data_IF_296066760887
#
_entry.id   IF_296066760887
#
_cell.length_a   1.000
_cell.length_b   1.000
_cell.length_c   1.000
_cell.angle_alpha   90.00
_cell.angle_beta   90.00
_cell.angle_gamma   90.00
#
_symmetry.space_group_name_H-M   'P 1'
#
loop_
_entity.id
_entity.type
_entity.pdbx_description
1 polymer ?
#
# COMPACT_ATOMS: atom_id res chain seq x y z
N UNK A 1 7.17 7.24 8.92
CA UNK A 1 6.88 7.83 7.46
C UNK A 1 6.25 7.44 6.64
N UNK A 2 5.61 7.44 5.73
CA UNK A 2 4.47 6.82 4.44
C UNK A 2 4.88 7.40 2.98
N UNK A 3 4.46 6.43 2.40
CA UNK A 3 4.94 6.56 0.88
C UNK A 3 3.55 6.75 0.01
N UNK A 4 3.53 7.23 -1.36
CA UNK A 4 2.34 6.76 -1.66
C UNK A 4 2.25 6.77 -3.08
N UNK A 5 2.22 5.59 -3.81
CA UNK A 5 2.09 5.23 -5.31
C UNK A 5 0.41 5.38 -5.86
N UNK A 6 0.36 5.60 -6.72
CA UNK A 6 -0.49 5.49 -7.83
C UNK A 6 -0.21 4.22 -8.67
N UNK A 7 -0.77 3.44 -9.15
CA UNK A 7 -0.78 2.40 -9.94
C UNK A 7 -1.61 2.43 -11.12
N UNK A 8 -1.64 2.15 -12.14
CA UNK A 8 -2.48 2.31 -13.15
C UNK A 8 -2.46 0.74 -14.00
N UNK A 9 -3.86 0.03 -13.39
CA UNK A 9 -3.60 -1.70 -14.63
C UNK A 9 -4.66 -0.87 -15.28
N UNK A 10 -3.87 -1.31 -16.89
CA UNK A 10 -4.55 -1.05 -18.05
C UNK A 10 -4.75 -2.65 -18.36
N UNK A 11 -5.84 -3.06 -19.14
CA UNK A 11 -6.03 -4.58 -19.29
C UNK A 11 -5.47 -4.41 -20.78
N UNK A 12 -4.48 -5.42 -20.95
CA UNK A 12 -4.10 -5.02 -22.53
C UNK A 12 -4.59 -6.01 -23.70
N UNK A 13 -6.21 -6.44 -23.43
CA UNK A 13 -6.70 -7.67 -24.36
C UNK A 13 -7.81 -7.01 -24.22
N UNK A 14 -8.41 -6.50 -25.53
CA UNK A 14 -9.38 -5.74 -25.91
C UNK A 14 -10.57 -5.69 -25.49
N UNK A 15 -10.70 -5.48 -23.97
CA UNK A 15 -11.62 -5.00 -23.21
C UNK A 15 -11.78 -3.39 -23.40
N UNK A 16 -13.10 -3.02 -23.35
CA UNK A 16 -13.53 -1.66 -23.28
C UNK A 16 -14.05 -1.21 -21.77
N UNK A 17 -13.40 -2.14 -20.97
CA UNK A 17 -13.33 -1.64 -19.57
C UNK A 17 -12.31 -0.57 -19.37
N UNK A 18 -12.60 0.64 -18.55
CA UNK A 18 -11.95 1.48 -18.19
C UNK A 18 -10.56 1.04 -16.90
N UNK A 19 -9.27 1.47 -17.24
CA UNK A 19 -8.40 0.92 -16.37
C UNK A 19 -8.68 1.27 -15.00
N UNK A 20 -8.44 0.05 -14.27
CA UNK A 20 -8.61 0.05 -12.68
C UNK A 20 -7.14 0.24 -12.28
N UNK A 21 -7.58 1.99 -11.78
CA UNK A 21 -6.69 2.87 -11.08
C UNK A 21 -6.25 2.30 -9.64
N UNK A 22 -5.54 2.05 -8.52
CA UNK A 22 -5.33 1.75 -7.69
C UNK A 22 -4.49 2.82 -6.79
N UNK A 23 -4.79 3.38 -5.40
CA UNK A 23 -3.65 4.19 -5.30
C UNK A 23 -3.28 3.47 -3.96
N UNK A 24 -2.21 3.23 -3.49
CA UNK A 24 -1.17 2.47 -2.40
C UNK A 24 -0.75 3.62 -1.82
N UNK A 25 -0.90 2.83 -0.61
CA UNK A 25 0.14 3.70 0.79
C UNK A 25 0.84 3.08 1.18
N UNK A 26 2.65 3.17 1.39
CA UNK A 26 3.25 2.68 2.63
C UNK A 26 3.38 2.93 3.38
N UNK A 27 2.86 2.40 4.73
CA UNK A 27 3.33 3.02 5.84
C UNK A 27 4.48 2.01 6.80
N UNK A 28 5.37 3.15 6.92
CA UNK A 28 6.72 2.62 7.91
C UNK A 28 6.66 3.02 9.06
N UNK A 29 7.21 2.08 9.74
CA UNK A 29 7.88 2.59 11.39
C UNK A 29 9.39 1.70 11.81
N UNK A 30 10.04 2.44 11.76
CA UNK A 30 11.12 1.72 12.71
C UNK A 30 10.93 2.34 14.09
N UNK A 31 11.55 1.13 14.87
CA UNK A 31 12.02 1.39 16.44
C UNK A 31 13.03 0.52 16.69
N UNK A 32 13.71 1.09 16.99
CA UNK A 32 15.13 0.31 17.59
C UNK A 32 15.22 -0.56 18.77
N UNK A 33 15.38 -1.46 18.72
CA UNK A 33 15.18 -2.44 20.03
C UNK A 33 16.74 -2.57 20.98
N UNK A 34 17.94 -2.73 19.66
CA UNK A 34 19.21 -2.78 20.46
C UNK A 34 20.39 -1.86 19.95
N UNK A 35 21.18 -1.88 20.65
CA UNK A 35 22.76 -0.68 19.45
C UNK A 35 22.62 -1.72 18.32
N UNK A 36 22.57 -2.49 17.86
CA UNK A 36 22.70 -3.44 16.43
C UNK A 36 21.62 -4.04 15.84
N UNK A 37 20.03 -3.60 16.21
CA UNK A 37 19.30 -4.46 16.03
C UNK A 37 17.94 -3.51 15.62
N UNK A 38 16.96 -3.42 14.74
CA UNK A 38 15.73 -2.94 14.38
C UNK A 38 14.73 -3.29 14.17
N UNK A 39 13.10 -2.96 14.33
CA UNK A 39 12.30 -3.61 14.02
C UNK A 39 11.92 -2.49 13.31
N UNK A 40 11.04 -3.02 11.82
CA UNK A 40 10.66 -2.56 10.53
C UNK A 40 9.06 -2.69 10.91
N UNK A 41 8.39 -1.89 10.72
CA UNK A 41 7.12 -2.06 10.78
C UNK A 41 6.53 -1.47 9.61
N UNK A 42 5.92 -2.76 8.27
CA UNK A 42 5.67 -2.15 6.97
C UNK A 42 3.79 -2.13 6.94
N UNK A 43 3.29 -1.50 6.77
CA UNK A 43 1.64 -1.40 6.37
C UNK A 43 1.51 -1.23 4.73
N UNK A 44 1.32 -1.89 4.11
CA UNK A 44 0.50 -1.84 2.53
C UNK A 44 -0.59 -1.18 2.54
N UNK A 45 -1.46 -0.48 2.46
CA UNK A 45 -2.58 -0.25 2.31
C UNK A 45 -3.30 0.33 1.01
N UNK A 46 -3.81 -0.86 0.22
CA UNK A 46 -4.41 -0.03 -0.92
C UNK A 46 -5.96 0.04 -0.98
N UNK A 47 -6.23 1.80 -2.06
CA UNK A 47 -7.25 2.08 -1.80
C UNK A 47 -8.17 1.83 -3.45
N UNK A 48 -9.43 1.84 -3.35
CA UNK A 48 -9.95 1.94 -5.02
C UNK A 48 -9.55 3.88 -5.64
N UNK A 49 -9.73 3.52 -6.59
CA UNK A 49 -9.66 5.35 -7.30
C UNK A 49 -10.59 5.53 -7.14
N UNK A 50 -11.25 6.80 -6.79
CA UNK A 50 -12.31 7.60 -6.79
C UNK A 50 -12.58 8.65 -8.22
N UNK A 51 -11.90 8.22 -9.22
CA UNK A 51 -12.54 8.69 -10.75
C UNK A 51 -13.32 7.54 -11.11
N UNK A 52 -13.42 6.21 -11.31
CA UNK A 52 -13.90 5.16 -12.12
C UNK A 52 -14.53 4.06 -10.91
N UNK A 53 -14.30 4.12 -9.24
CA UNK A 53 -15.14 3.46 -8.96
C UNK A 53 -16.49 4.50 -7.93
N UNK A 54 -17.87 3.54 -7.83
CA UNK A 54 -18.50 4.39 -7.07
C UNK A 54 -18.36 3.42 -5.77
N UNK A 55 -17.91 2.50 -5.63
CA UNK A 55 -17.54 1.72 -4.47
C UNK A 55 -16.35 2.48 -3.78
N UNK A 56 -15.95 3.03 -4.28
CA UNK A 56 -15.08 4.24 -3.72
C UNK A 56 -15.23 4.73 -2.26
N UNK A 57 -16.52 5.37 -2.89
CA UNK A 57 -17.18 6.09 -1.60
C UNK A 57 -18.34 5.51 -0.79
N UNK A 58 -18.97 4.17 -1.18
CA UNK A 58 -19.43 3.57 -0.41
C UNK A 58 -18.47 2.84 0.91
N UNK A 59 -17.03 2.38 0.94
CA UNK A 59 -16.13 2.37 1.13
C UNK A 59 -15.99 3.30 2.20
N UNK A 60 -16.23 4.45 2.24
CA UNK A 60 -16.01 5.39 3.30
C UNK A 60 -14.67 6.14 3.17
N UNK A 61 -13.67 5.99 1.96
CA UNK A 61 -12.58 6.17 1.25
C UNK A 61 -11.93 5.38 2.59
N UNK A 62 -11.93 3.99 2.68
CA UNK A 62 -11.33 2.72 3.59
C UNK A 62 -10.44 2.27 2.54
N UNK A 63 -9.27 1.69 3.23
CA UNK A 63 -8.31 0.52 2.33
C UNK A 63 -9.46 -0.84 2.37
N UNK A 64 -9.03 -0.69 1.14
CA UNK A 64 -10.10 -2.29 0.48
C UNK A 64 -9.26 -2.93 0.92
N UNK A 65 -7.64 -3.15 0.64
CA UNK A 65 -6.73 -4.33 1.18
C UNK A 65 -6.18 -3.71 1.95
N UNK A 66 -5.36 -4.34 3.16
CA UNK A 66 -4.54 -3.71 4.45
C UNK A 66 -3.20 -5.56 3.96
N UNK A 67 -1.87 -5.23 4.00
CA UNK A 67 -0.93 -6.35 4.48
C UNK A 67 -0.36 -5.50 5.70
N UNK A 68 0.40 -6.24 6.12
CA UNK A 68 0.89 -5.91 7.58
C UNK A 68 2.57 -6.83 7.43
N UNK A 69 3.64 -6.08 7.43
CA UNK A 69 5.19 -6.98 7.55
C UNK A 69 5.45 -6.39 9.13
N UNK A 70 6.40 -7.37 9.15
CA UNK A 70 7.12 -7.02 10.88
C UNK A 70 8.61 -7.59 10.51
N UNK A 71 9.27 -6.76 10.25
CA UNK A 71 10.64 -6.93 9.54
C UNK A 71 11.94 -6.77 10.90
N UNK A 72 12.90 -7.86 10.90
CA UNK A 72 14.00 -7.70 12.22
C UNK A 72 15.10 -7.28 11.42
N UNK A 73 15.66 -5.91 11.62
CA UNK A 73 17.20 -5.53 10.75
C UNK A 73 18.33 -5.80 11.86
N UNK A 74 19.28 -6.01 11.21
CA UNK A 74 20.18 -6.80 12.19
C UNK A 74 21.54 -6.15 11.24
N UNK A 75 22.41 -5.43 12.25
CA UNK A 75 23.69 -4.72 11.22
C UNK A 75 24.42 -5.94 11.35
N UNK A 76 24.71 -6.34 9.60
CA UNK A 76 25.47 -6.93 9.73
C UNK A 76 27.44 -6.86 10.10
N UNK A 77 27.76 -7.29 10.57
CA UNK A 77 29.57 -7.47 11.18
C UNK A 77 29.97 -7.19 9.59
#
# INVERSE_FOLDING_TARGET
GYELQRSIFALTNNSIAPPVTTDTEAIYKFKRLTSDTVEGQLRLAAYLNPQNDKLFFETKSRAVSVTDYTLTLRRSS
#
